data_IF_265269439160
#
_entry.id   IF_265269439160
#
_cell.length_a   1.000
_cell.length_b   1.000
_cell.length_c   1.000
_cell.angle_alpha   90.00
_cell.angle_beta   90.00
_cell.angle_gamma   90.00
#
_symmetry.space_group_name_H-M   'P 1'
#
loop_
_entity.id
_entity.type
_entity.pdbx_description
1 polymer ?
#
# COMPACT_ATOMS: atom_id res chain seq x y z
N UNK A 1 -5.81 -6.83 -1.58
CA UNK A 1 -5.04 -6.22 -0.35
C UNK A 1 -5.95 -5.40 1.11
N UNK A 2 -6.01 -6.32 1.91
CA UNK A 2 -6.83 -5.70 3.24
C UNK A 2 -5.97 -4.52 3.83
N UNK A 3 -6.48 -3.41 4.02
CA UNK A 3 -6.05 -2.37 4.58
C UNK A 3 -5.24 -2.66 5.68
N UNK A 4 -6.06 -3.56 6.73
CA UNK A 4 -5.19 -3.91 7.82
C UNK A 4 -3.60 -4.47 7.69
N UNK A 5 -3.48 -4.82 6.65
CA UNK A 5 -2.24 -5.51 6.45
C UNK A 5 -0.71 -4.09 6.91
N UNK A 6 -1.27 -3.16 6.25
CA UNK A 6 -0.36 -1.85 6.52
C UNK A 6 -0.11 -1.68 8.32
N UNK A 7 -0.37 -2.69 8.53
CA UNK A 7 -0.48 -2.05 10.44
C UNK A 7 1.56 -2.92 10.60
N UNK A 8 1.30 -4.07 9.65
CA UNK A 8 2.27 -4.61 10.21
C UNK A 8 3.50 -4.66 8.76
N UNK A 9 3.28 -4.24 7.68
CA UNK A 9 4.20 -3.83 6.49
C UNK A 9 5.12 -2.55 6.90
N UNK A 10 6.67 -3.04 6.95
CA UNK A 10 7.45 -2.14 7.04
C UNK A 10 8.29 -2.41 5.88
N UNK A 11 9.18 -1.33 5.51
CA UNK A 11 9.78 -1.73 4.36
C UNK A 11 10.68 -2.32 4.64
N UNK A 12 11.31 -3.46 3.72
CA UNK A 12 12.37 -4.62 3.89
C UNK A 12 13.39 -4.38 3.28
N UNK A 13 13.81 -3.46 3.06
CA UNK A 13 15.41 -2.68 3.07
C UNK A 13 16.02 -2.32 4.06
N UNK A 14 14.96 -1.21 4.71
CA UNK A 14 15.42 0.14 5.39
C UNK A 14 14.76 0.07 7.02
N UNK A 15 13.74 -0.81 6.89
CA UNK A 15 12.38 -0.84 7.62
C UNK A 15 11.51 0.15 7.81
N UNK A 16 12.01 1.35 7.22
CA UNK A 16 10.84 2.30 7.08
C UNK A 16 9.12 2.14 7.76
N UNK A 17 8.96 2.56 8.29
CA UNK A 17 7.18 2.53 8.70
C UNK A 17 6.73 3.77 9.00
N UNK A 18 5.27 3.89 8.54
CA UNK A 18 4.80 2.79 7.62
C UNK A 18 5.05 3.42 6.31
N UNK A 19 4.98 2.48 5.57
CA UNK A 19 4.76 2.57 3.68
C UNK A 19 3.36 3.50 3.53
N UNK A 20 3.61 3.98 2.61
CA UNK A 20 2.85 5.13 1.60
C UNK A 20 1.93 4.17 0.70
N UNK A 21 0.93 4.15 0.46
CA UNK A 21 -0.37 3.60 -0.10
C UNK A 21 -0.80 4.32 -0.86
N UNK A 22 -0.48 4.33 -2.09
CA UNK A 22 -0.91 4.96 -3.17
C UNK A 22 -2.37 3.93 -3.88
N UNK A 23 -3.77 3.96 -3.42
CA UNK A 23 -4.80 3.22 -3.85
C UNK A 23 -5.49 3.50 -5.53
N UNK A 24 -5.49 2.89 -6.09
CA UNK A 24 -5.81 2.84 -7.54
C UNK A 24 -6.85 2.03 -7.88
N UNK A 25 -7.43 1.19 -7.40
CA UNK A 25 -8.91 0.52 -7.22
C UNK A 25 -9.39 0.00 -5.95
N UNK A 26 -10.09 -0.72 -5.69
CA UNK A 26 -10.48 -1.05 -4.66
C UNK A 26 -12.28 -2.04 -4.82
N UNK A 27 -12.14 -2.97 -4.23
CA UNK A 27 -12.99 -4.35 -3.63
C UNK A 27 -13.63 -4.23 -2.64
N UNK A 28 -14.97 -4.37 -2.78
CA UNK A 28 -16.24 -4.27 -1.67
C UNK A 28 -16.74 -5.95 -1.76
N UNK A 29 -15.86 -6.31 -0.29
CA UNK A 29 -17.05 -7.48 0.15
C UNK A 29 -17.92 -7.23 0.77
N UNK A 30 -19.03 -7.67 -0.24
CA UNK A 30 -20.39 -7.32 1.25
C UNK A 30 -20.91 -8.25 2.09
N UNK A 31 -20.53 -9.64 2.12
CA UNK A 31 -20.81 -10.44 2.79
C UNK A 31 -19.64 -10.69 3.83
N UNK A 32 -18.63 -9.82 4.32
CA UNK A 32 -17.47 -9.92 4.99
C UNK A 32 -18.05 -9.67 6.35
N UNK A 33 -17.81 -10.21 7.25
CA UNK A 33 -18.34 -10.16 8.47
C UNK A 33 -16.49 -10.63 9.67
N UNK A 34 -16.35 -9.80 10.17
CA UNK A 34 -15.18 -10.02 11.16
C UNK A 34 -15.67 -9.40 12.73
N UNK A 35 -15.15 -10.10 14.16
CA UNK A 35 -16.01 -9.83 15.07
C UNK A 35 -13.84 -9.11 15.51
N UNK A 36 -13.68 -8.12 15.91
CA UNK A 36 -12.65 -7.53 16.37
C UNK A 36 -12.97 -7.65 17.82
N UNK A 37 -11.95 -7.50 18.23
CA UNK A 37 -11.77 -7.85 20.21
C UNK A 37 -11.88 -6.79 20.46
N UNK A 38 -11.24 -5.39 19.96
CA UNK A 38 -10.71 -4.44 20.55
C UNK A 38 -11.20 -3.32 18.77
N UNK A 39 -11.51 -2.38 19.19
CA UNK A 39 -11.73 -1.52 18.43
C UNK A 39 -10.72 0.16 18.57
N UNK A 40 -9.88 0.78 17.88
CA UNK A 40 -9.35 0.22 16.65
C UNK A 40 -8.48 -1.18 16.79
N UNK A 41 -9.29 -1.90 15.62
CA UNK A 41 -8.45 -3.58 15.03
C UNK A 41 -7.00 -3.38 15.14
N UNK A 42 -6.33 -2.11 14.17
CA UNK A 42 -4.99 -2.23 14.29
C UNK A 42 -4.32 -1.63 15.62
N UNK A 43 -2.89 -1.49 15.51
CA UNK A 43 -2.22 -1.23 16.40
C UNK A 43 -1.66 -0.02 16.70
N UNK A 44 -0.63 0.12 15.11
CA UNK A 44 0.24 1.40 15.24
C UNK A 44 -0.31 2.01 14.05
N UNK A 45 -0.69 1.46 13.30
CA UNK A 45 -1.51 2.01 11.92
C UNK A 45 -2.62 2.04 11.32
N UNK A 46 -3.69 3.07 10.49
CA UNK A 46 -4.52 2.87 10.18
C UNK A 46 -4.70 2.90 8.27
N UNK A 47 -4.18 2.33 7.86
CA UNK A 47 -3.91 2.16 6.64
C UNK A 47 -5.26 2.85 5.62
N UNK A 48 -6.63 2.86 6.45
CA UNK A 48 -7.97 2.62 5.55
C UNK A 48 -8.47 4.78 6.26
N UNK A 49 -7.71 4.90 7.11
CA UNK A 49 -8.21 6.25 7.37
C UNK A 49 -6.51 7.08 7.02
N UNK A 50 -5.27 6.44 7.41
CA UNK A 50 -3.71 7.24 7.02
C UNK A 50 -3.45 7.68 8.16
N UNK A 51 -3.30 7.09 9.31
CA UNK A 51 -3.25 7.72 10.47
C UNK A 51 -2.76 6.70 11.12
N UNK A 52 -1.84 7.54 12.39
CA UNK A 52 -1.16 6.51 13.50
C UNK A 52 -2.91 6.19 14.32
N UNK A 53 -2.69 4.92 14.87
CA UNK A 53 -3.78 4.14 15.95
C UNK A 53 -3.53 5.01 17.28
N UNK A 54 -2.63 5.35 17.81
CA UNK A 54 -2.34 6.58 18.73
C UNK A 54 -3.08 8.10 18.76
N UNK A 55 -3.38 8.46 17.17
CA UNK A 55 -3.77 9.92 16.83
C UNK A 55 -5.66 9.66 17.04
N UNK A 56 -5.61 8.22 16.88
CA UNK A 56 -8.04 7.69 17.36
C UNK A 56 -7.87 8.21 18.78
N UNK A 57 -7.21 8.15 19.84
CA UNK A 57 -8.03 8.56 21.19
C UNK A 57 -8.65 7.50 21.35
N UNK A 58 -8.46 6.07 21.08
CA UNK A 58 -9.20 5.35 21.05
C UNK A 58 -10.57 4.74 20.37
N UNK A 59 -11.02 6.29 19.56
CA UNK A 59 -12.21 5.79 18.44
C UNK A 59 -12.45 4.88 17.95
N UNK A 60 -12.89 3.84 17.36
CA UNK A 60 -13.06 3.13 16.34
C UNK A 60 -13.16 3.98 15.01
N UNK A 61 -12.46 3.74 14.11
CA UNK A 61 -12.08 4.42 12.47
C UNK A 61 -13.00 3.77 11.73
N UNK A 62 -14.17 2.89 11.85
CA UNK A 62 -14.73 1.82 11.19
C UNK A 62 -14.31 0.77 10.63
N UNK A 63 -13.28 -0.15 11.24
CA UNK A 63 -13.11 -1.20 11.28
C UNK A 63 -13.85 -2.48 10.48
N UNK A 64 -15.81 -2.59 11.25
CA UNK A 64 -16.36 -3.35 10.38
C UNK A 64 -16.64 -2.56 9.01
N UNK A 65 -16.22 -1.56 8.73
CA UNK A 65 -16.16 -1.57 7.17
C UNK A 65 -15.25 -1.54 6.54
N UNK A 66 -13.98 -0.96 7.01
CA UNK A 66 -12.28 -1.21 6.51
C UNK A 66 -12.55 -2.91 6.04
N UNK A 67 -13.05 -4.20 7.05
CA UNK A 67 -12.90 -5.16 6.68
C UNK A 67 -13.05 -5.29 5.72
N UNK A 68 -14.69 -5.16 5.09
CA UNK A 68 -15.05 -5.01 3.68
C UNK A 68 -14.34 -4.79 2.28
N UNK A 69 -13.50 -4.17 2.56
CA UNK A 69 -12.54 -3.40 1.04
C UNK A 69 -10.89 -4.15 1.24
N UNK A 70 -10.66 -4.10 -0.05
CA UNK A 70 -9.37 -4.52 -0.18
C UNK A 70 -8.96 -3.89 -1.19
N UNK A 71 -7.48 -3.36 -1.15
CA UNK A 71 -6.98 -2.40 -2.55
C UNK A 71 -6.68 -3.79 -3.64
N UNK A 72 -7.74 -3.65 -4.65
CA UNK A 72 -7.14 -4.40 -5.86
C UNK A 72 -5.77 -3.85 -6.76
N UNK A 73 -5.84 -2.69 -7.06
CA UNK A 73 -4.54 -2.27 -7.58
C UNK A 73 -4.30 -1.00 -6.58
N UNK A 74 -2.81 -1.00 -7.11
CA UNK A 74 -2.09 0.30 -6.08
C UNK A 74 -0.88 -0.10 -5.97
N UNK A 75 -0.24 0.84 -4.83
CA UNK A 75 1.22 0.91 -4.92
C UNK A 75 1.82 1.65 -3.69
N UNK A 76 2.67 0.23 -3.00
CA UNK A 76 3.41 0.57 -1.74
C UNK A 76 4.29 1.49 -1.99
N UNK A 77 4.94 2.58 -1.01
CA UNK A 77 5.86 3.37 -1.39
C UNK A 77 6.94 3.74 -0.45
N UNK A 78 8.16 3.66 -0.41
CA UNK A 78 8.83 3.77 1.05
C UNK A 78 9.56 4.97 0.54
N UNK A 79 8.98 6.49 1.54
CA UNK A 79 9.19 7.70 1.28
C UNK A 79 10.76 7.91 1.84
N UNK A 80 11.22 6.69 2.42
CA UNK A 80 12.78 6.98 2.90
C UNK A 80 13.91 6.35 1.69
N UNK A 81 14.15 4.76 1.06
CA UNK A 81 14.93 4.81 0.56
C UNK A 81 14.08 4.76 -1.21
N UNK A 82 12.87 5.33 -1.02
CA UNK A 82 12.55 5.29 -2.54
C UNK A 82 11.77 4.36 -3.67
N UNK A 83 11.88 3.22 -2.47
CA UNK A 83 11.40 1.73 -3.27
C UNK A 83 9.79 1.64 -3.15
N UNK A 84 9.48 1.13 -4.47
CA UNK A 84 7.59 1.04 -4.68
C UNK A 84 7.55 -0.56 -5.05
N UNK A 85 6.14 -1.37 -4.63
CA UNK A 85 6.41 -2.31 -4.61
C UNK A 85 4.49 -2.52 -5.58
N UNK A 86 4.25 -2.97 -6.19
CA UNK A 86 2.78 -3.41 -6.87
C UNK A 86 1.97 -3.73 -6.14
N UNK A 87 0.26 -3.33 -6.02
CA UNK A 87 -0.38 -4.53 -5.46
C UNK A 87 -1.55 -4.59 -7.09
N UNK A 88 -1.26 -6.19 -7.03
CA UNK A 88 -1.93 -6.58 -8.18
C UNK A 88 -3.07 -7.25 -8.19
N UNK A 89 -4.17 -7.43 -8.53
CA UNK A 89 -5.34 -8.42 -8.39
C UNK A 89 -4.93 -8.74 -6.47
N UNK A 90 -5.23 -7.81 -6.29
CA UNK A 90 -5.41 -7.87 -4.55
C UNK A 90 -3.95 -8.14 -3.73
N UNK A 91 -3.39 -8.49 -4.39
CA UNK A 91 -2.00 -9.44 -4.19
C UNK A 91 -0.43 -8.31 -3.90
N UNK A 92 0.09 -7.66 -3.07
CA UNK A 92 1.10 -7.33 -3.21
C UNK A 92 2.47 -8.05 -3.23
N UNK A 93 2.98 -7.69 -4.11
CA UNK A 93 4.38 -8.31 -4.85
C UNK A 93 5.50 -7.27 -4.77
N UNK A 94 5.65 -7.62 -3.05
CA UNK A 94 6.83 -7.02 -2.13
C UNK A 94 8.29 -8.52 -2.58
N UNK A 95 8.39 -8.21 -3.55
CA UNK A 95 10.08 -8.73 -4.23
C UNK A 95 11.33 -8.50 -3.82
N UNK A 96 12.26 -8.42 -3.91
CA UNK A 96 13.88 -7.87 -4.06
C UNK A 96 13.42 -7.56 -5.15
N UNK A 97 14.73 -6.35 -5.47
CA UNK A 97 15.25 -5.68 -6.84
C UNK A 97 15.37 -6.93 -7.90
N UNK A 98 16.29 -7.48 -7.49
CA UNK A 98 16.94 -8.64 -8.15
C UNK A 98 16.15 -9.59 -8.63
N UNK A 99 14.57 -9.54 -7.99
CA UNK A 99 13.59 -10.33 -8.61
C UNK A 99 12.58 -9.68 -9.32
N UNK A 100 12.86 -8.19 -9.40
CA UNK A 100 11.99 -7.32 -10.18
C UNK A 100 12.23 -7.45 -12.05
N UNK A 101 11.10 -7.53 -12.51
CA UNK A 101 11.42 -7.54 -14.06
C UNK A 101 11.26 -6.03 -14.69
N UNK A 102 12.32 -5.14 -15.02
CA UNK A 102 11.66 -4.15 -15.43
C UNK A 102 10.78 -3.90 -16.65
N UNK A 103 10.60 -4.67 -17.45
CA UNK A 103 9.47 -4.38 -18.53
C UNK A 103 7.86 -4.72 -18.06
N UNK A 104 7.96 -6.07 -16.83
CA UNK A 104 7.20 -5.97 -15.77
C UNK A 104 6.35 -4.94 -15.41
N UNK A 105 7.55 -4.20 -15.05
CA UNK A 105 7.26 -2.76 -13.46
C UNK A 105 6.91 -1.69 -14.49
N UNK A 106 7.42 -1.67 -15.85
CA UNK A 106 6.95 -0.58 -16.65
C UNK A 106 5.41 -0.71 -17.12
N UNK A 107 5.71 -1.68 -17.70
CA UNK A 107 4.21 -1.78 -18.24
C UNK A 107 2.67 -2.34 -17.32
N UNK A 108 3.16 -2.16 -15.51
CA UNK A 108 2.07 -1.80 -14.28
C UNK A 108 2.43 -0.41 -14.58
N UNK A 109 3.14 0.66 -14.92
CA UNK A 109 3.47 1.96 -14.12
C UNK A 109 2.82 2.90 -15.64
N UNK A 110 3.00 2.45 -16.39
CA UNK A 110 2.46 3.13 -17.34
C UNK A 110 0.80 3.72 -17.54
N UNK A 111 0.17 2.94 -17.62
CA UNK A 111 -1.45 2.78 -17.64
C UNK A 111 -1.93 3.75 -16.19
N UNK A 112 -0.71 3.65 -15.08
CA UNK A 112 -1.02 4.37 -13.59
C UNK A 112 -0.12 5.85 -14.00
N UNK A 113 0.22 6.51 -14.60
CA UNK A 113 0.89 7.51 -15.07
C UNK A 113 0.62 9.10 -14.25
N UNK A 114 -0.32 8.54 -14.63
CA UNK A 114 -1.44 10.22 -14.40
C UNK A 114 -1.98 10.09 -12.93
N UNK A 115 -2.15 8.51 -12.46
CA UNK A 115 -2.91 8.30 -10.89
C UNK A 115 -1.74 8.26 -9.71
N UNK A 116 -0.57 8.52 -10.11
CA UNK A 116 0.65 8.02 -9.28
C UNK A 116 1.31 9.62 -8.95
N UNK A 117 1.83 9.50 -7.85
CA UNK A 117 2.80 10.75 -7.91
C UNK A 117 3.90 10.74 -8.71
N UNK A 118 5.17 11.74 -9.05
CA UNK A 118 6.06 11.76 -9.94
C UNK A 118 7.35 10.60 -9.01
N UNK A 119 7.38 10.90 -7.92
CA UNK A 119 8.48 10.11 -7.31
C UNK A 119 8.09 8.74 -7.38
N UNK A 120 7.14 7.61 -7.70
CA UNK A 120 7.08 6.70 -7.89
C UNK A 120 7.26 6.46 -9.34
N UNK A 121 6.17 7.49 -10.26
CA UNK A 121 6.61 6.98 -11.90
C UNK A 121 7.68 7.45 -12.81
N UNK A 122 8.75 8.78 -11.70
CA UNK A 122 10.05 8.86 -12.17
C UNK A 122 10.95 9.17 -11.68
N UNK A 123 10.73 8.59 -10.45
CA UNK A 123 12.47 8.44 -9.34
C UNK A 123 12.13 7.29 -8.99
N UNK A 124 11.04 6.05 -8.68
CA UNK A 124 10.56 5.51 -7.82
C UNK A 124 11.79 4.26 -8.69
N UNK A 125 12.16 3.41 -7.40
CA UNK A 125 13.14 2.43 -7.57
C UNK A 125 12.72 0.78 -7.55
N UNK A 126 12.94 -0.08 -7.91
CA UNK A 126 14.40 -0.21 -9.05
C UNK A 126 13.70 0.16 -10.11
N UNK A 127 12.84 0.68 -10.36
CA UNK A 127 12.18 1.01 -11.97
C UNK A 127 11.17 2.17 -11.88
N UNK A 128 11.62 2.86 -12.67
CA UNK A 128 10.65 4.12 -13.09
C UNK A 128 10.47 4.41 -14.63
N UNK A 129 9.44 5.09 -14.79
CA UNK A 129 9.00 5.19 -16.41
C UNK A 129 10.14 6.04 -16.98
N UNK A 130 10.10 7.43 -16.64
CA UNK A 130 11.12 7.97 -16.76
C UNK A 130 11.93 8.17 -16.18
N UNK A 131 13.20 7.14 -16.18
CA UNK A 131 14.43 6.89 -15.65
C UNK A 131 15.11 7.36 -16.79
N UNK A 132 15.65 9.16 -16.84
CA UNK A 132 16.78 9.21 -17.52
C UNK A 132 16.91 10.65 -16.90
N UNK A 133 18.01 11.21 -16.39
CA UNK A 133 19.55 10.24 -17.32
C UNK A 133 20.47 9.73 -16.00
#
# INVERSE_FOLDING_TARGET
MKYRLMDLLACPYDKHFPLELHVIDTVKYEGRVASFKTKPACELYCAYRGVKVSELEGRDPGCDDCIKFEVKTGVLFCPECGRWWPIKEEIPVILPDNLRKKDSDLKFLEPLKDKLPEKITRSGKPWALEAQS
#
